data_IF_302288936012
#
_entry.id   IF_302288936012
#
_cell.length_a   1.000
_cell.length_b   1.000
_cell.length_c   1.000
_cell.angle_alpha   90.00
_cell.angle_beta   90.00
_cell.angle_gamma   90.00
#
_symmetry.space_group_name_H-M   'P 1'
#
loop_
_entity.id
_entity.type
_entity.pdbx_description
1 polymer ?
#
# COMPACT_ATOMS: atom_id res chain seq x y z
N UNK A 1 1.98 -12.88 25.07
CA UNK A 1 1.36 -11.79 25.99
C UNK A 1 2.47 -10.61 25.79
N UNK A 2 3.79 -10.68 26.07
CA UNK A 2 5.21 -9.69 25.59
C UNK A 2 4.99 -9.13 24.21
N UNK A 3 4.91 -10.05 23.44
CA UNK A 3 4.69 -9.51 21.65
C UNK A 3 4.07 -8.42 21.49
N UNK A 4 3.02 -8.59 21.83
CA UNK A 4 1.73 -7.71 21.48
C UNK A 4 2.06 -6.61 22.23
N UNK A 5 2.62 -6.45 23.77
CA UNK A 5 3.05 -5.55 24.52
C UNK A 5 4.09 -4.23 23.40
N UNK A 6 4.35 -5.35 22.84
CA UNK A 6 5.94 -4.45 21.81
C UNK A 6 5.39 -3.73 20.58
N UNK A 7 4.44 -4.56 20.28
CA UNK A 7 3.49 -3.86 19.10
C UNK A 7 2.88 -2.84 19.69
N UNK A 8 2.23 -2.75 20.72
CA UNK A 8 1.69 -1.79 21.54
C UNK A 8 2.45 -0.46 21.58
N UNK A 9 3.72 -0.56 22.11
CA UNK A 9 5.00 0.12 22.21
C UNK A 9 5.24 1.00 21.04
N UNK A 10 5.42 0.01 19.98
CA UNK A 10 5.42 0.54 18.69
C UNK A 10 5.15 1.44 18.08
N UNK A 11 3.36 1.30 18.21
CA UNK A 11 2.40 1.74 17.88
C UNK A 11 2.29 3.20 18.53
N UNK A 12 2.49 3.42 19.61
CA UNK A 12 2.38 4.72 20.58
C UNK A 12 2.66 5.49 19.57
N UNK A 13 1.91 7.02 19.81
CA UNK A 13 1.94 8.17 18.76
C UNK A 13 3.35 8.96 18.97
N UNK A 14 4.21 8.71 19.89
CA UNK A 14 5.56 9.05 19.95
C UNK A 14 6.67 8.30 19.40
N UNK A 15 6.41 6.97 19.80
CA UNK A 15 7.11 5.70 18.98
C UNK A 15 7.62 5.79 17.80
N UNK A 16 6.10 5.99 17.31
CA UNK A 16 5.45 5.58 15.64
C UNK A 16 5.95 6.54 15.05
N UNK A 17 6.09 8.17 15.43
CA UNK A 17 6.49 9.28 14.73
C UNK A 17 8.09 9.02 14.70
N UNK A 18 8.68 8.63 15.97
CA UNK A 18 10.16 8.41 15.44
C UNK A 18 10.90 7.32 14.52
N UNK A 19 10.06 6.10 14.74
CA UNK A 19 10.44 5.12 14.10
C UNK A 19 10.25 5.38 12.36
N UNK A 20 9.27 5.67 12.35
CA UNK A 20 8.87 6.08 10.67
C UNK A 20 9.38 7.73 10.37
N UNK A 21 10.04 7.99 11.03
CA UNK A 21 11.23 9.52 10.81
C UNK A 21 12.73 9.14 10.19
N UNK A 22 12.94 7.90 10.93
CA UNK A 22 14.09 7.30 11.15
C UNK A 22 14.16 6.52 9.20
N UNK A 23 13.08 6.01 9.07
CA UNK A 23 12.87 5.29 8.32
C UNK A 23 12.49 6.15 6.54
N UNK A 24 11.84 6.90 6.56
CA UNK A 24 11.71 7.88 5.42
C UNK A 24 9.73 7.00 5.58
N UNK A 25 8.90 6.70 6.06
CA UNK A 25 8.20 5.73 6.03
C UNK A 25 6.51 6.81 6.33
N UNK A 26 5.03 5.94 6.56
CA UNK A 26 4.46 6.63 7.06
C UNK A 26 4.13 6.37 7.99
N UNK A 27 3.35 6.97 9.18
CA UNK A 27 2.84 6.43 10.17
C UNK A 27 1.39 5.46 10.49
N UNK A 28 1.47 4.48 11.34
CA UNK A 28 0.45 3.54 11.22
C UNK A 28 -0.30 4.50 12.51
N UNK A 29 0.10 4.95 13.36
CA UNK A 29 -0.47 5.97 14.51
C UNK A 29 -1.05 6.95 13.70
N UNK A 30 -2.62 7.60 13.82
CA UNK A 30 -2.93 8.96 13.36
C UNK A 30 -2.74 9.88 13.93
N UNK A 31 -2.05 9.58 15.09
CA UNK A 31 -1.60 11.01 15.71
C UNK A 31 0.00 11.39 15.59
N UNK A 32 0.53 10.05 14.73
CA UNK A 32 2.00 10.50 14.58
C UNK A 32 2.03 11.59 13.65
N UNK A 33 3.08 12.03 14.36
CA UNK A 33 3.69 13.47 13.23
C UNK A 33 4.93 13.28 13.29
N UNK A 34 5.63 12.86 12.09
CA UNK A 34 7.13 12.10 11.38
C UNK A 34 7.69 13.72 11.73
N UNK A 35 8.96 13.72 12.04
CA UNK A 35 10.09 14.98 11.48
C UNK A 35 10.00 15.42 10.90
N UNK A 36 10.50 14.40 9.29
CA UNK A 36 10.51 14.87 8.10
C UNK A 36 9.14 15.67 7.25
N UNK A 37 8.15 15.25 8.12
CA UNK A 37 6.90 16.61 7.76
C UNK A 37 7.32 18.24 8.36
N UNK A 38 8.46 18.70 8.56
CA UNK A 38 9.09 20.13 8.87
C UNK A 38 10.72 19.65 8.16
N UNK A 39 11.29 19.01 8.22
CA UNK A 39 12.69 19.06 7.82
C UNK A 39 13.21 18.82 6.12
N UNK A 40 11.72 17.91 5.67
CA UNK A 40 11.61 17.62 4.29
C UNK A 40 10.82 18.07 3.86
N UNK A 41 10.63 19.02 2.71
CA UNK A 41 9.14 19.36 2.07
C UNK A 41 8.69 18.79 1.31
N UNK A 42 9.25 18.03 0.15
CA UNK A 42 8.60 16.28 -0.48
C UNK A 42 8.31 15.50 0.35
N UNK A 43 8.78 15.03 0.92
CA UNK A 43 7.87 14.06 2.24
C UNK A 43 7.10 14.77 3.29
N UNK A 44 7.06 15.91 3.99
CA UNK A 44 5.92 16.89 4.30
C UNK A 44 4.47 16.92 3.16
N UNK A 45 4.99 16.82 1.69
CA UNK A 45 3.72 17.25 0.47
C UNK A 45 2.77 15.90 0.36
N UNK A 46 4.00 14.75 0.36
CA UNK A 46 3.75 13.24 0.63
C UNK A 46 2.54 13.34 1.60
N UNK A 47 3.38 13.11 2.84
CA UNK A 47 2.34 13.15 3.74
C UNK A 47 0.83 14.08 3.82
N UNK A 48 1.02 15.45 3.50
CA UNK A 48 -0.56 15.93 3.37
C UNK A 48 -1.37 15.16 2.38
N UNK A 49 -0.91 14.52 1.25
CA UNK A 49 -1.37 13.63 0.15
C UNK A 49 -1.71 11.89 1.00
N UNK A 50 -0.89 11.15 1.49
CA UNK A 50 -1.31 10.33 2.63
C UNK A 50 -2.36 10.54 3.40
N UNK A 51 -2.44 11.77 4.17
CA UNK A 51 -3.35 12.10 5.29
C UNK A 51 -4.91 12.25 4.37
N UNK A 52 -5.29 12.85 3.22
CA UNK A 52 -6.52 12.70 1.80
C UNK A 52 -6.93 10.98 2.08
N UNK A 53 -5.87 9.92 1.78
CA UNK A 53 -6.31 8.77 1.59
C UNK A 53 -6.78 7.54 2.66
N UNK A 54 -7.12 6.65 2.23
CA UNK A 54 -7.55 5.50 3.17
C UNK A 54 -6.44 4.39 3.61
N UNK A 55 -5.72 4.02 4.35
CA UNK A 55 -5.14 2.49 4.51
C UNK A 55 -6.40 1.62 3.69
N UNK A 56 -5.97 1.05 2.64
CA UNK A 56 -6.61 -0.14 2.10
C UNK A 56 -5.28 -1.09 2.29
N UNK A 57 -5.68 -2.64 2.58
CA UNK A 57 -4.79 -3.30 2.17
C UNK A 57 -5.86 -4.51 1.34
N UNK A 58 -5.36 -4.44 0.10
CA UNK A 58 -5.88 -5.27 -1.20
C UNK A 58 -6.12 -6.56 -1.02
N UNK A 59 -5.24 -7.25 -0.49
CA UNK A 59 -5.50 -8.68 0.08
C UNK A 59 -6.28 -8.93 0.93
N UNK A 60 -6.61 -8.04 2.09
CA UNK A 60 -7.08 -8.57 3.59
C UNK A 60 -8.49 -9.40 2.97
N UNK A 61 -8.94 -10.50 3.72
CA UNK A 61 -10.17 -10.90 3.24
C UNK A 61 -10.35 -11.75 1.98
N UNK A 62 -9.99 -11.51 0.65
CA UNK A 62 -9.91 -11.85 -0.13
C UNK A 62 -9.17 -13.46 -0.47
N UNK A 63 -9.51 -14.67 -0.60
CA UNK A 63 -9.15 -15.95 -0.92
C UNK A 63 -8.55 -15.55 -2.00
N UNK A 64 -7.46 -16.30 -2.43
CA UNK A 64 -6.28 -16.61 -3.66
C UNK A 64 -6.18 -14.91 -4.49
N UNK A 65 -6.05 -13.68 -3.32
CA UNK A 65 -5.51 -12.14 -4.03
C UNK A 65 -4.62 -12.21 -4.84
N UNK A 66 -3.33 -12.88 -4.24
CA UNK A 66 -1.84 -13.05 -4.98
C UNK A 66 -2.06 -13.68 -6.32
N UNK A 67 -2.90 -14.72 -6.71
CA UNK A 67 -3.18 -15.13 -7.96
C UNK A 67 -3.75 -13.96 -8.84
N UNK A 68 -5.08 -12.87 -8.04
CA UNK A 68 -6.04 -12.15 -8.36
C UNK A 68 -4.85 -10.55 -9.02
N UNK A 69 -3.77 -10.51 -8.54
CA UNK A 69 -2.74 -9.72 -8.57
C UNK A 69 -2.11 -9.99 -9.67
N UNK A 70 -1.63 -10.91 -9.67
CA UNK A 70 -0.99 -11.49 -10.31
C UNK A 70 -0.98 -11.76 -11.86
N UNK A 71 -2.51 -12.46 -12.26
CA UNK A 71 -2.88 -12.04 -13.52
C UNK A 71 -3.39 -10.82 -13.72
N UNK A 72 -3.80 -9.60 -13.15
CA UNK A 72 -4.05 -8.54 -13.57
C UNK A 72 -2.52 -7.95 -14.14
N UNK A 73 -1.62 -8.21 -13.42
CA UNK A 73 -0.13 -7.30 -13.52
C UNK A 73 0.27 -7.74 -14.66
N UNK A 74 -0.05 -9.08 -15.28
CA UNK A 74 0.72 -9.57 -16.18
C UNK A 74 0.20 -9.18 -17.48
N UNK A 75 -1.22 -8.91 -17.56
CA UNK A 75 -2.24 -8.30 -18.45
C UNK A 75 -1.45 -6.84 -18.44
N UNK A 76 -1.69 -5.87 -17.35
CA UNK A 76 -1.55 -4.21 -17.37
C UNK A 76 0.21 -4.59 -17.71
N UNK A 77 1.46 -5.22 -17.62
CA UNK A 77 2.99 -5.44 -18.10
C UNK A 77 2.29 -5.16 -20.07
N UNK A 78 1.56 -6.26 -20.12
CA UNK A 78 1.45 -6.32 -21.87
C UNK A 78 0.93 -5.07 -22.41
N UNK A 79 0.47 -3.87 -21.63
CA UNK A 79 -0.98 -2.91 -22.03
C UNK A 79 0.40 -1.95 -22.00
N UNK A 80 1.23 -2.03 -21.06
CA UNK A 80 2.31 -0.64 -20.88
C UNK A 80 3.58 -0.97 -21.33
N UNK A 81 3.57 -2.61 -22.07
CA UNK A 81 4.59 -2.41 -23.52
C UNK A 81 4.03 -2.17 -24.49
N UNK A 82 2.71 -2.02 -24.72
CA UNK A 82 1.96 -1.94 -26.19
C UNK A 82 1.64 -2.81 -26.86
N UNK A 83 1.90 -4.00 -26.04
CA UNK A 83 1.46 -5.09 -26.63
C UNK A 83 -0.66 -5.71 -27.15
N UNK A 84 -0.91 -4.80 -26.17
CA UNK A 84 -2.55 -4.70 -25.66
C UNK A 84 -2.60 -3.34 -25.90
N UNK A 85 -4.33 -3.25 -26.03
CA UNK A 85 -5.01 -2.04 -25.52
C UNK A 85 -5.60 -2.15 -24.05
N UNK A 86 -5.93 -1.32 -23.21
CA UNK A 86 -6.13 -1.24 -21.96
C UNK A 86 -7.50 -2.11 -21.50
N UNK A 87 -8.65 -2.10 -22.94
CA UNK A 87 -9.68 -3.01 -23.22
C UNK A 87 -9.66 -4.26 -22.79
N UNK A 88 -7.81 -4.75 -23.68
CA UNK A 88 -7.49 -6.05 -23.81
C UNK A 88 -7.30 -6.67 -22.59
N UNK A 89 -6.62 -5.73 -21.89
CA UNK A 89 -5.68 -5.83 -21.13
C UNK A 89 -6.78 -6.47 -19.64
N UNK A 90 -7.65 -5.68 -19.19
CA UNK A 90 -8.95 -5.89 -18.43
C UNK A 90 -9.73 -7.06 -18.85
N UNK A 91 -10.34 -7.31 -20.20
CA UNK A 91 -10.77 -8.56 -20.69
C UNK A 91 -9.65 -10.25 -20.07
N UNK A 92 -8.88 -9.66 -20.49
CA UNK A 92 -7.77 -10.82 -20.74
C UNK A 92 -7.67 -11.24 -19.12
N UNK A 93 -7.97 -10.60 -17.94
CA UNK A 93 -7.73 -10.52 -16.86
C UNK A 93 -8.57 -11.24 -16.24
N UNK A 94 -9.84 -10.48 -16.81
CA UNK A 94 -10.99 -10.94 -16.18
C UNK A 94 -11.30 -12.82 -16.71
N UNK A 95 -11.24 -12.78 -18.08
CA UNK A 95 -11.42 -14.23 -18.67
C UNK A 95 -10.20 -15.19 -18.18
N UNK A 96 -8.83 -14.85 -17.48
CA UNK A 96 -8.22 -15.47 -16.73
C UNK A 96 -8.70 -16.23 -15.26
N UNK A 97 -9.18 -15.00 -14.74
CA UNK A 97 -9.79 -15.58 -13.31
C UNK A 97 -10.91 -16.05 -13.18
N UNK A 98 -12.18 -15.99 -14.24
CA UNK A 98 -13.53 -16.50 -14.71
C UNK A 98 -13.25 -18.13 -14.57
N UNK A 99 -11.78 -18.42 -15.58
CA UNK A 99 -11.15 -19.61 -15.53
C UNK A 99 -11.15 -19.98 -14.54
N UNK A 100 -10.38 -19.75 -13.57
CA UNK A 100 -9.78 -20.57 -12.34
C UNK A 100 -10.89 -20.24 -11.15
N UNK A 101 -11.78 -19.50 -11.13
CA UNK A 101 -12.88 -19.05 -9.77
C UNK A 101 -13.76 -18.77 -10.64
#
# INVERSE_FOLDING_TARGET
>A
EEAWKLVQYLMSEKVNAKLVSLANAFPGNVNAKPDFVTSDKAFGKAFEIFKTGYLANEFTGLPVAEDLMTQFDVEAQKMLAGEQSPEQAAANAQKGWTAKF
#
